data_IF_465920714675
#
_entry.id   IF_465920714675
#
_cell.length_a   1.000
_cell.length_b   1.000
_cell.length_c   1.000
_cell.angle_alpha   90.00
_cell.angle_beta   90.00
_cell.angle_gamma   90.00
#
_symmetry.space_group_name_H-M   'P 1'
#
loop_
_entity.id
_entity.type
_entity.pdbx_description
1 polymer ?
#
# COMPACT_ATOMS: atom_id res chain seq x y z
N UNK A 1 -0.99 10.70 24.93
CA UNK A 1 -0.23 9.17 24.80
C UNK A 1 -0.77 8.46 23.43
N UNK A 2 0.58 8.34 22.77
CA UNK A 2 0.02 8.10 21.21
C UNK A 2 -0.98 6.07 21.82
N UNK A 3 -1.33 5.78 20.67
CA UNK A 3 -1.94 4.02 20.65
C UNK A 3 -1.43 3.47 20.89
N UNK A 4 0.39 3.44 20.47
CA UNK A 4 1.42 2.33 20.99
C UNK A 4 1.60 1.84 22.58
N UNK A 5 1.38 3.50 23.32
CA UNK A 5 1.75 4.05 24.74
C UNK A 5 0.13 3.16 25.46
N UNK A 6 -0.85 3.68 24.92
CA UNK A 6 -1.87 3.23 25.41
C UNK A 6 -2.28 1.79 25.59
N UNK A 7 -1.65 1.08 24.08
CA UNK A 7 -1.96 -0.55 24.17
C UNK A 7 -0.94 -1.07 24.91
N UNK A 8 0.68 -0.36 25.20
CA UNK A 8 1.91 -0.72 26.34
C UNK A 8 1.28 -0.63 27.51
N UNK A 9 0.40 0.18 28.15
CA UNK A 9 -0.19 0.30 29.40
C UNK A 9 -1.51 -0.75 29.37
N UNK A 10 -1.74 -1.76 28.27
CA UNK A 10 -2.91 -2.61 28.37
C UNK A 10 -4.21 -1.90 28.09
N UNK A 11 -4.60 -0.63 28.17
CA UNK A 11 -5.78 -0.15 27.81
C UNK A 11 -6.08 -0.23 26.00
N UNK A 12 -7.33 -0.68 26.02
CA UNK A 12 -8.47 -0.76 24.54
C UNK A 12 -8.89 0.44 24.16
N UNK A 13 -8.39 1.34 23.15
CA UNK A 13 -8.84 2.34 22.77
C UNK A 13 -9.68 1.74 21.40
N UNK A 14 -11.00 3.03 21.26
CA UNK A 14 -12.14 2.76 20.37
C UNK A 14 -11.26 2.39 18.60
N UNK A 15 -10.63 2.87 18.30
CA UNK A 15 -9.88 2.64 17.01
C UNK A 15 -9.35 1.02 17.27
N UNK A 16 -9.07 0.49 18.38
CA UNK A 16 -8.99 -1.25 18.54
C UNK A 16 -9.97 -2.11 18.34
N UNK A 17 -11.10 -1.49 19.28
CA UNK A 17 -12.51 -2.38 19.05
C UNK A 17 -13.03 -2.09 17.72
N UNK A 18 -13.13 -0.98 17.31
CA UNK A 18 -14.00 -1.25 16.02
C UNK A 18 -12.55 -1.70 14.51
N UNK A 19 -11.78 -1.93 14.30
CA UNK A 19 -10.70 -2.68 13.72
C UNK A 19 -11.00 -3.58 14.06
N UNK A 20 -11.26 -4.53 15.29
CA UNK A 20 -11.13 -6.24 15.70
C UNK A 20 -12.90 -6.33 15.69
N UNK A 21 -13.85 -5.78 15.36
CA UNK A 21 -15.43 -5.63 15.21
C UNK A 21 -14.99 -6.17 13.62
N UNK A 22 -14.49 -5.20 12.30
CA UNK A 22 -13.97 -5.07 11.23
C UNK A 22 -13.47 -6.83 11.02
N UNK A 23 -12.63 -7.05 11.24
CA UNK A 23 -11.89 -8.23 11.36
C UNK A 23 -12.65 -9.57 11.56
N UNK A 24 -13.69 -9.27 12.47
CA UNK A 24 -13.81 -10.67 13.59
C UNK A 24 -13.28 -10.85 14.05
N UNK A 25 -12.36 -10.19 15.07
CA UNK A 25 -11.18 -10.74 16.03
C UNK A 25 -11.69 -9.86 17.45
N UNK A 26 -10.85 -10.51 18.37
CA UNK A 26 -11.08 -9.78 19.66
C UNK A 26 -10.47 -8.53 19.94
N UNK A 27 -10.80 -7.65 20.54
CA UNK A 27 -10.20 -6.29 20.73
C UNK A 27 -8.41 -6.64 21.32
N UNK A 28 -8.81 -7.16 21.90
CA UNK A 28 -7.40 -7.62 22.82
C UNK A 28 -6.22 -8.26 22.12
N UNK A 29 -6.92 -8.50 20.92
CA UNK A 29 -5.62 -9.23 19.87
C UNK A 29 -5.24 -8.10 19.33
N UNK A 30 -5.88 -6.97 18.73
CA UNK A 30 -5.68 -5.78 18.18
C UNK A 30 -4.32 -4.99 18.89
N UNK A 31 -4.85 -4.66 20.56
CA UNK A 31 -4.47 -4.57 21.20
C UNK A 31 -2.68 -4.61 21.01
N UNK A 32 -3.02 -6.50 21.75
CA UNK A 32 -1.62 -6.80 21.91
C UNK A 32 -0.53 -6.99 20.57
N UNK A 33 -1.22 -7.05 19.23
CA UNK A 33 -0.79 -6.47 18.37
C UNK A 33 0.15 -4.64 18.00
N UNK A 34 -0.68 -4.07 18.21
CA UNK A 34 0.07 -2.27 18.20
C UNK A 34 0.96 -2.30 19.42
N UNK A 35 0.94 -3.22 20.89
CA UNK A 35 1.73 -2.64 21.40
C UNK A 35 3.23 -3.77 21.18
N UNK A 36 2.97 -4.75 20.51
CA UNK A 36 4.03 -5.69 19.74
C UNK A 36 4.45 -5.19 18.88
N UNK A 37 3.94 -3.67 17.92
CA UNK A 37 4.70 -3.52 16.78
C UNK A 37 4.21 -3.89 15.19
N UNK A 38 3.60 -4.76 15.38
CA UNK A 38 2.95 -6.01 14.43
C UNK A 38 1.69 -5.64 13.81
N UNK A 39 0.69 -4.45 14.25
CA UNK A 39 -0.20 -4.08 13.59
C UNK A 39 -0.22 -2.62 13.95
N UNK A 40 -0.81 -1.44 12.77
CA UNK A 40 -0.84 -0.36 13.12
C UNK A 40 -2.15 -0.04 12.54
N UNK A 41 -2.73 1.17 13.62
CA UNK A 41 -3.97 2.03 12.87
C UNK A 41 -3.74 2.91 12.56
N UNK A 42 -3.27 3.62 11.02
CA UNK A 42 -2.61 5.43 10.76
C UNK A 42 -4.05 6.27 11.54
N UNK A 43 -4.20 6.70 12.29
CA UNK A 43 -5.13 7.78 12.76
C UNK A 43 -4.26 9.16 12.55
N UNK A 44 -4.84 10.48 12.77
CA UNK A 44 -4.44 11.54 13.27
C UNK A 44 -5.50 12.72 13.95
N UNK A 45 -4.74 13.41 14.76
CA UNK A 45 -5.61 14.36 15.79
C UNK A 45 -6.28 15.58 15.16
N UNK A 46 -5.77 15.96 13.47
CA UNK A 46 -6.10 16.81 13.00
C UNK A 46 -7.10 16.45 11.64
N UNK A 47 -7.67 14.75 11.76
CA UNK A 47 -9.05 14.84 10.88
C UNK A 47 -9.46 13.12 11.48
N UNK A 48 -10.37 13.36 11.36
CA UNK A 48 -11.12 11.81 11.48
C UNK A 48 -11.13 11.25 10.25
N UNK A 49 -10.95 9.70 10.60
CA UNK A 49 -10.73 8.53 9.29
C UNK A 49 -11.60 7.28 9.59
N UNK A 50 -11.65 6.52 8.57
CA UNK A 50 -12.27 5.59 8.92
C UNK A 50 -10.85 4.61 9.13
N UNK A 51 -11.19 3.70 10.65
CA UNK A 51 -10.29 2.83 10.88
C UNK A 51 -9.75 2.15 9.92
N UNK A 52 -8.39 1.50 9.60
CA UNK A 52 -7.75 0.76 9.38
C UNK A 52 -6.71 -0.02 10.10
N UNK A 53 -6.80 -0.99 10.39
CA UNK A 53 -5.87 -2.29 10.82
C UNK A 53 -5.24 -2.60 10.03
N UNK A 54 -3.81 -2.62 9.77
CA UNK A 54 -2.79 -3.42 8.92
C UNK A 54 -1.63 -4.17 9.97
N UNK A 55 -1.65 -5.46 9.52
CA UNK A 55 -0.68 -6.17 10.33
C UNK A 55 -1.43 -7.12 10.70
N UNK A 56 -0.39 -7.88 11.28
CA UNK A 56 -0.38 -9.66 11.14
C UNK A 56 -1.56 -10.25 12.09
N UNK A 57 -2.49 -11.25 11.11
CA UNK A 57 -3.52 -12.01 11.60
C UNK A 57 -4.83 -11.37 10.63
N UNK A 58 -4.38 -10.01 10.28
CA UNK A 58 -5.71 -9.34 9.60
C UNK A 58 -5.30 -9.64 8.23
N UNK A 59 -7.07 -9.42 7.44
CA UNK A 59 -6.65 -9.12 6.08
C UNK A 59 -6.10 -8.17 5.72
N UNK A 60 -5.72 -8.87 4.81
CA UNK A 60 -4.41 -7.65 3.85
C UNK A 60 -5.31 -6.34 2.75
N UNK A 61 -4.72 -5.26 3.71
CA UNK A 61 -5.42 -3.76 3.05
C UNK A 61 -4.08 -3.55 1.36
N UNK A 62 -5.05 -2.85 0.84
CA UNK A 62 -4.59 -2.26 -0.09
C UNK A 62 -4.82 -1.00 -0.33
N UNK A 63 -3.49 -0.07 -0.65
CA UNK A 63 -3.19 1.35 -0.66
C UNK A 63 -3.57 1.47 -2.11
N UNK A 64 -4.41 2.97 -2.69
CA UNK A 64 -4.41 3.67 -4.08
C UNK A 64 -3.37 4.70 -3.92
N UNK A 65 -2.57 4.92 -5.03
CA UNK A 65 -1.71 6.38 -5.00
C UNK A 65 -2.27 6.94 -5.94
N UNK A 66 -2.77 8.31 -5.76
CA UNK A 66 -2.61 9.55 -6.36
C UNK A 66 -1.49 10.65 -6.46
N UNK A 67 -1.67 11.68 -7.28
CA UNK A 67 -1.18 12.84 -7.16
C UNK A 67 -1.09 13.84 -8.53
N UNK A 68 -0.78 14.97 -8.73
CA UNK A 68 -0.83 15.85 -9.73
C UNK A 68 0.57 15.61 -10.15
N UNK A 69 1.14 15.73 -11.26
CA UNK A 69 3.11 16.15 -11.83
C UNK A 69 3.01 17.64 -12.42
N UNK A 70 4.45 17.54 -12.31
CA UNK A 70 4.74 19.10 -13.21
C UNK A 70 4.04 19.47 -14.50
N UNK A 71 3.05 18.46 -15.20
CA UNK A 71 2.40 18.51 -16.55
C UNK A 71 1.41 18.87 -16.29
N UNK A 72 0.37 18.09 -15.03
CA UNK A 72 -0.98 17.94 -15.15
C UNK A 72 -1.43 18.34 -13.62
N UNK A 73 -1.72 19.79 -13.07
CA UNK A 73 -1.87 20.09 -12.53
C UNK A 73 -3.61 20.55 -12.30
N UNK A 74 -4.50 19.16 -11.56
CA UNK A 74 -6.11 19.32 -11.95
C UNK A 74 -6.43 18.73 -10.12
N UNK A 75 -6.37 19.74 -9.39
CA UNK A 75 -7.34 19.59 -7.87
C UNK A 75 -8.72 18.62 -7.96
N UNK A 76 -9.56 18.98 -8.97
CA UNK A 76 -10.72 18.28 -9.10
C UNK A 76 -10.82 16.71 -9.31
N UNK A 77 -9.40 16.68 -10.21
CA UNK A 77 -9.31 15.55 -10.69
C UNK A 77 -8.47 14.53 -9.62
N UNK A 78 -7.90 14.95 -9.07
CA UNK A 78 -7.21 14.32 -7.68
C UNK A 78 -8.13 14.13 -6.87
N UNK A 79 -8.92 15.22 -6.28
CA UNK A 79 -10.46 15.07 -5.83
C UNK A 79 -11.91 13.57 -6.22
N UNK A 80 -11.77 13.91 -7.41
CA UNK A 80 -12.61 12.73 -7.96
C UNK A 80 -11.62 11.31 -8.24
N UNK A 81 -10.16 11.50 -8.51
CA UNK A 81 -9.55 9.73 -8.23
C UNK A 81 -9.30 9.78 -6.76
N UNK A 82 -9.21 10.07 -5.57
CA UNK A 82 -9.79 9.94 -3.94
C UNK A 82 -11.00 9.57 -4.09
N UNK A 83 -11.90 10.00 -4.43
CA UNK A 83 -13.52 9.69 -3.85
C UNK A 83 -13.53 8.03 -5.06
N UNK A 84 -12.84 7.57 -6.19
CA UNK A 84 -13.08 6.84 -6.94
C UNK A 84 -12.19 5.51 -5.92
N UNK A 85 -11.11 6.06 -5.86
CA UNK A 85 -10.54 4.68 -5.06
C UNK A 85 -11.21 3.86 -4.22
N UNK A 86 -11.57 4.62 -3.16
CA UNK A 86 -12.26 4.54 -1.81
C UNK A 86 -13.57 4.10 -2.40
N UNK A 87 -14.23 4.21 -3.36
CA UNK A 87 -15.72 3.76 -4.11
C UNK A 87 -15.20 2.41 -4.45
N UNK A 88 -13.88 2.18 -5.12
CA UNK A 88 -13.56 1.18 -5.98
C UNK A 88 -13.05 0.21 -4.54
N UNK A 89 -13.28 0.80 -3.42
CA UNK A 89 -12.92 -0.57 -1.92
C UNK A 89 -11.22 -0.20 -1.85
N UNK A 90 -10.51 0.95 -2.02
CA UNK A 90 -9.48 0.99 -1.34
C UNK A 90 -8.90 1.12 0.06
N UNK A 91 -8.78 0.64 0.88
CA UNK A 91 -8.44 0.90 2.48
C UNK A 91 -7.13 1.80 2.87
N UNK A 92 -6.54 2.46 2.14
CA UNK A 92 -6.07 3.76 2.61
C UNK A 92 -5.76 4.25 0.88
N UNK A 93 -5.20 5.98 1.15
CA UNK A 93 -4.72 6.19 -0.27
C UNK A 93 -3.40 7.34 -0.02
N UNK A 94 -2.71 6.71 -1.05
CA UNK A 94 -1.21 8.20 -0.84
C UNK A 94 -1.39 8.93 -1.60
N UNK A 95 -1.24 10.41 -1.29
CA UNK A 95 -1.02 11.36 -1.89
C UNK A 95 0.57 11.47 -2.48
N UNK A 96 0.50 11.54 -3.70
CA UNK A 96 1.70 11.60 -4.01
C UNK A 96 2.74 12.50 -5.05
N UNK A 97 2.09 13.71 -5.31
CA UNK A 97 1.78 14.69 -6.01
C UNK A 97 3.47 15.19 -5.69
N UNK A 98 3.60 15.73 -6.91
CA UNK A 98 5.02 17.15 -7.44
C UNK A 98 4.93 18.29 -8.01
N UNK A 99 3.79 18.25 -8.29
CA UNK A 99 3.33 19.40 -9.27
C UNK A 99 2.01 20.78 -8.25
N UNK A 100 2.32 21.79 -8.95
CA UNK A 100 1.19 22.25 -8.08
C UNK A 100 1.49 23.18 -6.68
N UNK A 101 0.41 23.46 -6.05
CA UNK A 101 0.30 23.64 -4.38
C UNK A 101 0.27 22.05 -3.64
N UNK A 102 1.18 22.10 -3.14
CA UNK A 102 1.22 20.80 -2.20
C UNK A 102 0.27 20.69 -1.52
N UNK A 103 0.52 21.78 -0.57
CA UNK A 103 -0.32 21.73 0.73
C UNK A 103 -1.87 22.08 0.59
N UNK A 104 -2.42 22.58 -0.81
CA UNK A 104 -3.88 23.41 -1.13
C UNK A 104 -4.44 21.41 -1.81
N UNK A 105 -3.38 20.84 -2.81
CA UNK A 105 -3.68 19.66 -3.30
C UNK A 105 -4.15 18.26 -1.84
N UNK A 106 -2.86 18.58 -1.13
CA UNK A 106 -3.19 17.12 -0.36
C UNK A 106 -4.19 17.87 0.86
N UNK A 107 -4.96 19.26 1.01
CA UNK A 107 -6.01 19.48 2.25
C UNK A 107 -7.48 19.16 1.63
N UNK A 108 -7.09 19.26 -0.06
CA UNK A 108 -8.31 18.42 -0.40
C UNK A 108 -8.49 17.67 -0.89
N UNK A 109 -7.38 16.49 -0.87
CA UNK A 109 -7.57 15.12 -0.89
C UNK A 109 -8.25 14.35 0.56
N UNK A 110 -7.36 15.10 1.56
CA UNK A 110 -7.71 14.61 2.88
C UNK A 110 -9.16 14.99 3.31
N UNK A 111 -9.45 16.30 2.70
CA UNK A 111 -10.85 16.82 2.91
C UNK A 111 -12.25 15.77 2.08
N UNK A 112 -11.32 14.99 0.99
CA UNK A 112 -12.36 14.63 -0.22
C UNK A 112 -12.40 13.05 0.31
N UNK A 113 -11.79 12.08 1.22
CA UNK A 113 -11.71 11.16 1.58
C UNK A 113 -11.90 10.77 2.48
N UNK A 114 -13.26 9.58 3.41
CA UNK A 114 -12.88 9.31 4.99
C UNK A 114 -11.61 8.22 4.60
N UNK A 115 -10.56 7.73 4.06
CA UNK A 115 -9.55 6.88 4.44
C UNK A 115 -8.48 7.33 4.85
N UNK A 116 -7.19 6.88 5.45
CA UNK A 116 -6.36 7.45 6.33
C UNK A 116 -5.61 7.53 4.69
N UNK A 117 -4.72 8.72 4.68
CA UNK A 117 -4.43 9.27 3.43
C UNK A 117 -2.78 9.14 4.04
N UNK A 118 -1.25 8.57 3.40
CA UNK A 118 -0.86 9.11 3.47
C UNK A 118 0.20 9.74 2.83
N UNK A 119 1.19 10.22 2.25
CA UNK A 119 2.20 10.66 1.78
C UNK A 119 4.28 10.57 1.93
N UNK A 120 4.99 11.61 1.07
CA UNK A 120 6.51 11.45 0.84
C UNK A 120 6.66 12.78 1.12
N UNK A 121 7.24 13.19 2.25
CA UNK A 121 7.26 14.71 2.44
C UNK A 121 7.99 15.05 1.88
N UNK A 122 9.81 14.63 1.42
CA UNK A 122 11.20 14.58 0.82
C UNK A 122 10.28 15.44 -0.53
N UNK A 123 9.15 14.73 -1.02
CA UNK A 123 9.09 15.38 -2.46
C UNK A 123 8.98 16.97 -2.48
N UNK A 124 8.01 17.54 -1.57
CA UNK A 124 7.59 18.71 -1.83
C UNK A 124 8.87 19.41 -0.81
N UNK A 125 9.50 19.04 0.01
CA UNK A 125 11.10 19.47 0.46
C UNK A 125 11.80 20.00 -0.96
N UNK A 126 12.16 18.30 -1.48
CA UNK A 126 13.30 18.48 -2.83
C UNK A 126 12.93 19.63 -3.74
N UNK A 127 11.13 19.32 -4.02
CA UNK A 127 10.47 20.18 -5.67
C UNK A 127 10.96 21.27 -5.31
N UNK A 128 10.52 22.11 -3.69
CA UNK A 128 10.35 23.57 -2.89
C UNK A 128 12.09 24.27 -3.41
N UNK A 129 12.91 23.46 -3.21
CA UNK A 129 14.18 23.80 -2.90
C UNK A 129 14.61 23.75 -4.39
N UNK A 130 14.19 23.20 -5.25
CA UNK A 130 14.39 23.40 -6.79
C UNK A 130 14.07 24.76 -7.48
N UNK A 131 12.66 24.81 -7.24
CA UNK A 131 11.20 25.67 -7.43
C UNK A 131 13.19 27.28 -7.15
N UNK A 132 12.90 26.86 -5.60
CA UNK A 132 13.09 28.54 -5.25
C UNK A 132 15.04 28.58 -5.43
N UNK A 133 15.57 27.91 -5.84
CA UNK A 133 17.24 27.36 -5.79
C UNK A 133 17.73 27.05 -7.14
N UNK A 134 17.30 26.39 -8.04
CA UNK A 134 17.28 26.07 -9.13
C UNK A 134 17.52 24.79 -9.57
N UNK A 135 18.17 24.08 -7.99
CA UNK A 135 17.93 22.53 -8.03
C UNK A 135 17.95 21.69 -6.95
N UNK A 136 17.70 20.96 -6.95
CA UNK A 136 17.19 19.44 -5.57
C UNK A 136 18.36 19.44 -4.80
N UNK A 137 19.67 19.51 -5.57
CA UNK A 137 20.54 19.44 -4.46
C UNK A 137 20.75 21.07 -3.39
N UNK A 138 20.38 21.55 -3.83
CA UNK A 138 19.76 22.94 -2.44
C UNK A 138 18.95 22.69 -1.62
N UNK A 139 18.33 21.47 -1.12
CA UNK A 139 17.15 21.15 -0.78
C UNK A 139 18.56 21.61 0.93
N UNK A 140 17.91 22.30 1.81
CA UNK A 140 18.21 22.35 3.07
C UNK A 140 17.76 21.02 4.66
N UNK A 141 18.00 20.96 5.15
CA UNK A 141 17.78 20.25 6.12
C UNK A 141 16.20 20.76 6.86
N UNK A 142 16.28 22.04 6.99
CA UNK A 142 14.83 22.65 7.40
C UNK A 142 14.07 22.52 6.25
N UNK A 143 14.02 22.73 5.26
CA UNK A 143 12.89 22.37 3.74
C UNK A 143 12.49 20.72 4.85
N UNK A 144 13.39 19.81 5.03
CA UNK A 144 12.69 18.55 5.11
C UNK A 144 11.91 18.24 6.31
N UNK A 145 12.39 18.83 7.30
CA UNK A 145 11.44 19.47 8.58
C UNK A 145 10.52 19.98 8.51
N UNK A 146 10.42 21.10 7.63
CA UNK A 146 9.05 21.84 7.63
C UNK A 146 8.16 21.19 6.62
N UNK A 147 8.25 20.50 6.04
CA UNK A 147 7.57 19.49 4.60
C UNK A 147 7.08 18.28 5.59
N UNK A 148 7.95 17.65 6.44
CA UNK A 148 7.42 17.19 7.04
C UNK A 148 6.24 17.14 8.35
N UNK A 149 7.00 18.24 9.20
CA UNK A 149 5.66 19.05 10.29
C UNK A 149 4.27 20.04 9.44
N UNK A 150 4.54 20.49 8.55
CA UNK A 150 3.07 21.09 7.50
C UNK A 150 2.60 19.88 6.90
N UNK A 151 2.91 18.56 6.68
CA UNK A 151 2.22 17.67 6.26
C UNK A 151 1.48 17.29 7.08
N UNK A 152 2.05 16.80 8.23
CA UNK A 152 1.47 16.48 9.41
C UNK A 152 0.32 16.69 10.23
N UNK A 153 0.61 17.94 10.54
CA UNK A 153 -0.60 19.47 10.23
C UNK A 153 -2.08 19.01 9.56
N UNK A 154 -1.53 18.65 8.54
CA UNK A 154 -2.84 18.69 7.33
C UNK A 154 -3.56 17.40 7.75
N UNK A 155 -3.26 16.80 8.74
CA UNK A 155 -3.98 15.02 8.73
C UNK A 155 -3.52 13.86 8.12
N UNK A 156 -2.35 14.32 7.56
CA UNK A 156 -1.64 13.15 6.97
C UNK A 156 -1.63 11.68 7.88
N UNK A 157 -1.90 10.78 7.67
CA UNK A 157 -1.76 9.57 8.48
C UNK A 157 -0.51 8.71 8.90
N UNK A 158 0.07 8.84 7.39
CA UNK A 158 1.36 7.46 7.35
C UNK A 158 1.80 8.33 6.66
N UNK A 159 3.50 8.51 6.81
CA UNK A 159 4.56 9.03 5.53
C UNK A 159 5.86 7.81 5.40
N UNK A 160 6.11 8.18 4.04
CA UNK A 160 6.97 7.03 3.77
C UNK A 160 8.23 7.97 3.65
N UNK A 161 9.28 7.83 4.27
CA UNK A 161 10.44 8.49 4.99
C UNK A 161 11.40 7.03 4.91
N UNK A 162 12.61 8.10 3.73
CA UNK A 162 13.80 7.07 3.42
C UNK A 162 14.40 7.13 4.36
N UNK A 163 14.49 6.55 5.58
CA UNK A 163 16.13 6.69 6.38
C UNK A 163 16.39 5.79 6.10
N UNK A 164 16.50 4.45 5.50
CA UNK A 164 17.35 3.83 5.32
C UNK A 164 18.61 4.09 3.84
N UNK A 165 18.37 5.33 3.65
CA UNK A 165 19.42 5.50 2.13
C UNK A 165 20.50 6.19 3.22
N UNK A 166 21.33 5.70 3.23
CA UNK A 166 22.77 5.92 3.63
C UNK A 166 24.18 5.74 3.24
N UNK A 167 25.16 5.94 3.28
CA UNK A 167 26.80 5.74 2.30
C UNK A 167 26.84 4.63 2.42
N UNK A 168 26.47 3.81 3.15
CA UNK A 168 26.71 2.22 3.43
C UNK A 168 26.24 1.80 2.07
N UNK A 169 24.82 2.45 1.81
CA UNK A 169 24.39 1.61 1.22
C UNK A 169 24.66 2.13 0.08
N UNK A 170 24.52 3.38 -0.59
CA UNK A 170 25.37 3.44 -1.54
C UNK A 170 26.77 3.25 -2.20
N UNK A 171 27.28 2.74 -1.13
CA UNK A 171 28.58 1.97 -1.48
C UNK A 171 28.22 0.40 -2.28
N UNK A 172 27.20 -0.08 -1.36
CA UNK A 172 26.99 -1.20 -2.10
C UNK A 172 25.90 -1.40 -3.40
N UNK A 173 25.27 0.27 -3.52
CA UNK A 173 24.70 0.24 -4.68
C UNK A 173 25.85 0.49 -6.35
N UNK A 174 26.90 1.26 -6.13
CA UNK A 174 27.99 1.39 -6.54
C UNK A 174 29.05 0.46 -7.17
N UNK A 175 28.83 -0.45 -5.90
CA UNK A 175 30.13 -1.48 -6.01
C UNK A 175 29.01 -2.52 -7.02
N UNK A 176 27.39 -2.51 -6.68
CA UNK A 176 26.94 -3.79 -7.15
C UNK A 176 26.77 -3.47 -8.83
N UNK A 177 26.14 -2.10 -9.21
CA UNK A 177 25.69 -1.77 -10.11
C UNK A 177 24.29 -1.98 -10.28
N UNK A 178 23.31 -1.57 -11.17
CA UNK A 178 21.79 -2.08 -11.25
C UNK A 178 21.45 -1.80 -12.97
N UNK A 179 20.32 -2.67 -13.12
CA UNK A 179 19.66 -2.82 -14.62
C UNK A 179 18.87 -1.74 -15.39
N UNK A 180 17.57 -1.65 -13.74
CA UNK A 180 16.88 -0.89 -14.05
C UNK A 180 17.03 0.58 -13.04
N UNK A 181 17.95 0.87 -12.57
CA UNK A 181 18.67 2.13 -11.67
C UNK A 181 18.34 2.14 -10.53
N UNK A 182 18.36 3.41 -10.09
CA UNK A 182 16.74 4.13 -8.70
C UNK A 182 15.71 4.37 -9.34
N UNK A 183 14.88 3.34 -9.38
CA UNK A 183 13.50 3.72 -9.67
C UNK A 183 12.47 4.35 -8.97
N UNK A 184 12.69 4.71 -7.11
CA UNK A 184 12.78 5.28 -6.19
C UNK A 184 12.59 6.98 -6.45
N UNK A 185 12.16 7.71 -6.70
CA UNK A 185 11.73 9.00 -6.80
C UNK A 185 12.77 9.74 -5.71
N UNK A 186 11.77 9.27 -4.17
CA UNK A 186 12.96 9.44 -2.93
C UNK A 186 14.23 8.75 -2.89
N UNK A 187 14.53 7.67 -3.29
CA UNK A 187 15.58 7.04 -3.41
C UNK A 187 16.49 8.45 -4.27
N UNK A 188 16.29 8.37 -5.41
CA UNK A 188 17.19 9.29 -6.43
C UNK A 188 17.43 10.69 -5.95
N UNK A 189 16.24 11.45 -5.46
CA UNK A 189 16.61 12.96 -4.51
C UNK A 189 17.93 12.69 -3.72
N UNK A 190 17.44 11.75 -2.20
CA UNK A 190 18.51 11.94 -1.47
C UNK A 190 19.76 11.14 -1.92
N UNK A 191 19.41 10.14 -2.83
CA UNK A 191 21.59 9.97 -3.13
C UNK A 191 21.50 11.16 -3.63
N UNK A 192 21.20 11.83 -4.95
CA UNK A 192 21.98 12.95 -5.93
C UNK A 192 22.28 14.06 -5.23
N UNK A 193 21.66 14.26 -3.77
CA UNK A 193 22.11 15.56 -2.60
C UNK A 193 22.84 14.93 -1.77
N UNK A 194 22.86 13.71 -1.09
CA UNK A 194 24.03 13.36 -0.56
C UNK A 194 25.28 12.79 -1.06
N UNK A 195 25.65 12.62 -2.32
CA UNK A 195 26.50 12.98 -3.36
C UNK A 195 26.91 14.19 -3.66
N UNK A 196 26.21 15.54 -3.91
CA UNK A 196 26.60 16.74 -4.19
C UNK A 196 27.19 17.10 -3.07
N UNK A 197 26.42 17.38 -1.77
CA UNK A 197 26.82 18.12 -0.44
C UNK A 197 27.99 17.00 0.62
N UNK A 198 27.97 15.91 0.10
CA UNK A 198 29.21 14.94 0.56
C UNK A 198 28.71 14.63 2.03
N UNK A 199 27.43 14.60 2.44
CA UNK A 199 26.70 14.38 3.74
C UNK A 199 25.90 12.96 3.78
N UNK A 200 26.00 13.03 4.72
CA UNK A 200 24.53 11.92 5.25
C UNK A 200 22.95 12.49 5.40
N UNK A 201 22.54 11.46 4.76
CA UNK A 201 20.61 11.91 4.73
C UNK A 201 20.52 12.02 6.41
N UNK A 202 20.14 13.62 6.22
CA UNK A 202 19.71 13.81 7.47
C UNK A 202 18.51 13.02 8.33
N UNK A 203 17.62 12.07 7.29
CA UNK A 203 16.66 11.55 8.05
C UNK A 203 17.11 10.30 8.48
N UNK A 204 18.23 9.80 8.14
CA UNK A 204 18.85 8.79 9.02
C UNK A 204 19.89 9.28 9.81
N UNK A 205 20.95 10.61 9.69
CA UNK A 205 21.46 11.37 10.73
C UNK A 205 20.78 11.54 12.27
N UNK A 206 19.74 12.57 11.61
CA UNK A 206 19.02 12.83 12.85
C UNK A 206 17.60 12.01 13.09
N UNK A 207 17.53 10.57 12.83
CA UNK A 207 16.57 10.03 13.19
C UNK A 207 15.69 10.01 14.47
N UNK A 208 16.46 10.36 15.33
CA UNK A 208 15.73 11.03 17.07
C UNK A 208 15.16 12.11 16.79
N UNK A 209 15.38 13.72 15.93
CA UNK A 209 14.65 14.42 16.15
C UNK A 209 12.91 13.97 14.66
N UNK A 210 12.97 13.12 13.97
CA UNK A 210 12.50 12.86 12.97
C UNK A 210 11.85 11.95 14.14
N UNK A 211 11.77 11.46 14.59
CA UNK A 211 10.76 10.62 15.29
C UNK A 211 9.99 11.21 16.83
N UNK A 212 10.33 12.36 16.93
CA UNK A 212 10.10 13.48 17.68
C UNK A 212 8.71 14.11 17.10
N UNK A 213 9.48 14.69 16.00
CA UNK A 213 7.59 15.22 14.91
C UNK A 213 7.06 14.05 14.65
N UNK A 214 7.17 12.70 14.26
CA UNK A 214 6.47 11.93 13.67
C UNK A 214 5.01 11.69 15.12
N UNK A 215 5.80 12.01 16.38
CA UNK A 215 5.56 10.78 17.89
C UNK A 215 4.52 12.52 18.27
N UNK A 216 4.87 13.77 18.15
CA UNK A 216 3.98 14.74 18.47
C UNK A 216 2.62 14.78 17.30
N UNK A 217 2.50 14.33 16.20
CA UNK A 217 1.90 14.48 15.24
C UNK A 217 0.92 13.19 15.07
N UNK A 218 1.33 11.97 15.88
CA UNK A 218 0.81 10.97 15.55
C UNK A 218 0.62 10.60 14.21
N UNK A 219 1.74 10.60 13.30
CA UNK A 219 2.00 9.57 12.10
C UNK A 219 2.43 8.42 12.51
N UNK A 220 2.11 7.63 11.14
CA UNK A 220 2.77 6.48 11.39
C UNK A 220 3.79 6.43 10.26
N UNK A 221 5.19 5.90 10.85
CA UNK A 221 6.46 5.87 10.25
C UNK A 221 6.15 4.71 9.12
N UNK A 222 6.17 5.11 7.61
CA UNK A 222 6.43 4.21 6.89
C UNK A 222 7.65 4.07 6.69
N UNK A 223 8.50 3.21 6.78
CA UNK A 223 10.41 3.29 6.40
C UNK A 223 10.45 3.31 4.80
N UNK A 224 10.74 4.20 4.21
CA UNK A 224 10.58 3.72 2.41
C UNK A 224 11.55 2.74 1.83
N UNK A 225 11.29 2.31 0.96
CA UNK A 225 11.79 1.76 -0.49
C UNK A 225 13.22 2.31 -1.47
N UNK A 226 13.94 3.51 -0.90
CA UNK A 226 15.07 3.68 -1.74
C UNK A 226 15.36 3.35 -2.80
N UNK A 227 16.08 1.85 -1.95
CA UNK A 227 16.43 1.25 -2.73
C UNK A 227 15.82 -0.26 -3.36
N UNK A 228 14.55 0.32 -4.07
CA UNK A 228 13.63 -1.38 -4.11
C UNK A 228 14.18 -1.29 -5.76
N UNK A 229 13.92 -2.78 -6.20
CA UNK A 229 14.22 -2.97 -7.23
C UNK A 229 13.31 -2.68 -8.36
N UNK A 230 14.35 -1.55 -9.40
CA UNK A 230 13.07 -1.29 -10.75
C UNK A 230 13.67 -2.43 -11.45
N UNK A 231 14.09 -3.39 -11.71
CA UNK A 231 14.06 -4.44 -12.79
C UNK A 231 13.84 -5.67 -12.20
N UNK A 232 13.82 -7.08 -12.64
CA UNK A 232 13.52 -8.20 -12.32
C UNK A 232 15.16 -8.05 -11.41
N UNK A 233 15.63 -8.02 -12.53
CA UNK A 233 17.52 -8.63 -12.37
C UNK A 233 18.08 -7.63 -10.93
N UNK A 234 17.71 -6.27 -10.71
CA UNK A 234 17.48 -6.08 -9.73
C UNK A 234 17.08 -6.77 -8.30
N UNK A 235 15.83 -7.64 -8.38
CA UNK A 235 15.63 -7.84 -7.35
C UNK A 235 16.28 -8.46 -6.59
N UNK A 236 16.46 -8.54 -4.96
CA UNK A 236 17.10 -9.12 -4.09
C UNK A 236 18.54 -8.77 -3.94
N UNK A 237 18.94 -7.38 -4.44
CA UNK A 237 20.41 -7.18 -4.44
C UNK A 237 20.90 -6.45 -2.97
N UNK A 238 22.28 -6.49 -3.80
CA UNK A 238 23.20 -5.82 -2.19
C UNK A 238 22.33 -4.53 -1.84
N UNK A 239 21.88 -3.63 -2.64
CA UNK A 239 21.65 -2.46 -2.06
C UNK A 239 20.12 -2.13 -1.31
N UNK A 240 19.44 -3.05 -2.10
CA UNK A 240 17.74 -3.59 -1.30
C UNK A 240 18.51 -4.06 -0.02
N UNK A 241 19.20 -4.79 0.36
CA UNK A 241 19.05 -6.11 1.29
C UNK A 241 19.49 -4.71 2.62
N UNK A 242 20.84 -4.00 2.26
CA UNK A 242 21.45 -3.35 2.94
C UNK A 242 20.34 -2.01 3.79
N UNK A 243 19.43 -1.64 2.09
CA UNK A 243 18.33 -0.41 2.93
C UNK A 243 17.42 -1.30 4.39
N UNK A 244 17.40 -2.57 3.71
CA UNK A 244 16.24 -3.38 4.86
C UNK A 244 16.92 -2.88 6.11
N UNK A 245 18.10 -3.97 6.16
CA UNK A 245 18.50 -4.07 7.56
C UNK A 245 18.91 -2.78 8.26
N UNK A 246 18.96 -1.31 7.82
CA UNK A 246 18.59 -0.28 8.54
C UNK A 246 17.24 0.32 8.28
N UNK A 247 16.55 0.07 8.01
CA UNK A 247 14.98 0.45 7.48
C UNK A 247 14.60 -0.50 9.01
N UNK A 248 15.07 -1.87 9.15
CA UNK A 248 14.38 -2.67 10.75
C UNK A 248 14.80 -2.14 11.90
N UNK A 249 16.32 -1.33 12.13
CA UNK A 249 16.94 -1.59 12.87
C UNK A 249 15.96 0.00 13.29
N UNK A 250 15.89 1.00 12.23
CA UNK A 250 15.16 2.16 12.37
C UNK A 250 13.74 2.50 12.48
N UNK A 251 13.12 1.23 12.45
CA UNK A 251 11.81 1.23 12.88
C UNK A 251 11.67 0.25 14.29
N UNK A 252 12.35 -0.56 14.49
CA UNK A 252 12.79 -0.78 16.15
C UNK A 252 13.05 0.23 16.91
N UNK A 253 13.84 1.08 16.67
CA UNK A 253 13.83 2.30 17.06
C UNK A 253 13.00 3.00 17.35
N UNK A 254 12.55 3.47 16.11
CA UNK A 254 10.86 4.09 16.29
C UNK A 254 10.04 3.11 17.32
N UNK A 255 9.93 2.33 17.23
CA UNK A 255 8.90 2.17 18.12
C UNK A 255 8.93 1.46 19.47
N UNK A 256 10.26 0.89 20.16
CA UNK A 256 10.79 0.72 21.22
C UNK A 256 10.93 1.65 22.30
N UNK A 257 11.63 2.80 21.27
CA UNK A 257 12.18 4.36 21.95
C UNK A 257 11.13 5.77 21.99
N UNK A 258 10.24 5.54 21.06
CA UNK A 258 9.59 6.53 20.41
C UNK A 258 7.92 6.22 21.03
N UNK A 259 7.81 4.79 20.89
CA UNK A 259 6.37 4.28 20.63
C UNK A 259 5.60 4.95 19.61
N UNK A 260 6.19 5.12 18.48
CA UNK A 260 5.65 5.37 17.02
C UNK A 260 5.05 3.84 16.71
N UNK A 261 3.87 3.77 15.46
CA UNK A 261 3.57 2.75 14.98
C UNK A 261 4.41 2.48 13.26
N UNK A 262 4.55 1.54 13.47
CA UNK A 262 6.17 1.30 12.14
C UNK A 262 5.06 0.37 11.01
N UNK A 263 5.40 0.76 9.98
CA UNK A 263 5.22 0.10 8.34
C UNK A 263 6.68 0.03 7.64
N UNK A 264 7.00 -1.16 7.15
CA UNK A 264 7.84 -1.44 6.61
C UNK A 264 8.06 -1.45 4.98
N UNK A 265 8.64 -0.61 4.09
CA UNK A 265 7.96 -1.00 2.87
C UNK A 265 8.86 -1.72 1.76
N UNK A 266 8.86 -2.34 0.67
CA UNK A 266 9.20 -3.82 -0.06
C UNK A 266 9.46 -3.20 -1.14
N UNK A 267 10.13 -4.25 -1.81
CA UNK A 267 10.59 -3.94 -3.32
C UNK A 267 9.51 -3.98 -4.28
N UNK A 268 9.83 -3.35 -5.47
CA UNK A 268 9.07 -3.23 -6.90
C UNK A 268 8.58 -4.45 -7.63
N UNK A 269 9.93 -4.96 -8.17
CA UNK A 269 10.00 -5.61 -9.34
C UNK A 269 10.82 -6.77 -8.92
N UNK A 270 9.90 -7.97 -8.93
CA UNK A 270 10.51 -8.97 -7.66
C UNK A 270 10.27 -10.19 -8.77
N UNK A 271 10.77 -11.31 -9.25
CA UNK A 271 10.83 -12.54 -9.92
C UNK A 271 9.70 -13.73 -8.95
N UNK A 272 8.76 -14.32 -9.63
CA UNK A 272 8.24 -14.96 -8.78
C UNK A 272 8.32 -16.10 -8.23
N UNK A 273 9.48 -16.09 -8.23
CA UNK A 273 10.15 -17.56 -7.39
C UNK A 273 11.01 -16.63 -6.16
N UNK A 274 11.57 -15.67 -6.14
CA UNK A 274 11.94 -14.80 -5.26
C UNK A 274 10.38 -14.04 -4.19
N UNK A 275 9.51 -13.96 -4.57
CA UNK A 275 8.50 -13.22 -3.56
C UNK A 275 8.35 -13.71 -2.19
N UNK A 276 8.30 -14.99 -2.01
CA UNK A 276 8.30 -15.66 -1.26
C UNK A 276 9.52 -15.43 0.08
N UNK A 277 10.63 -15.46 -0.38
CA UNK A 277 11.82 -15.51 0.47
C UNK A 277 11.90 -13.91 0.70
N UNK A 278 11.57 -13.06 -0.22
CA UNK A 278 11.14 -11.49 0.52
C UNK A 278 10.96 -11.55 1.38
N UNK A 279 9.53 -11.96 1.06
CA UNK A 279 8.05 -11.84 2.20
C UNK A 279 8.69 -11.84 3.50
N UNK A 280 9.36 -13.30 3.89
CA UNK A 280 9.93 -14.05 4.94
C UNK A 280 10.64 -13.58 5.37
N UNK A 281 11.83 -12.39 5.08
CA UNK A 281 12.94 -12.09 4.93
C UNK A 281 12.38 -10.80 5.64
N UNK A 282 11.93 -9.95 5.37
CA UNK A 282 11.19 -8.57 5.43
C UNK A 282 10.36 -8.71 6.63
N UNK A 283 9.57 -9.62 7.13
CA UNK A 283 8.79 -9.97 7.94
C UNK A 283 10.23 -10.65 9.43
N UNK A 284 11.21 -11.67 9.15
CA UNK A 284 11.77 -11.78 10.27
C UNK A 284 13.00 -10.51 10.33
N UNK A 285 13.21 -10.05 10.00
CA UNK A 285 14.45 -8.71 9.71
C UNK A 285 13.70 -7.63 10.84
N UNK A 286 12.49 -7.05 10.53
CA UNK A 286 11.46 -6.26 11.02
C UNK A 286 11.10 -6.60 11.96
N UNK A 287 11.11 -7.92 13.03
CA UNK A 287 10.34 -8.40 14.19
C UNK A 287 8.69 -8.21 13.74
N UNK A 288 8.50 -8.64 12.36
CA UNK A 288 6.96 -8.63 11.99
C UNK A 288 6.23 -7.95 11.86
N UNK A 289 6.98 -6.45 11.79
CA UNK A 289 5.97 -5.31 11.74
C UNK A 289 5.21 -5.42 10.39
N UNK A 290 4.61 -4.66 10.36
CA UNK A 290 3.55 -4.26 9.46
C UNK A 290 4.09 -4.60 7.58
N UNK A 291 4.03 -5.62 6.51
CA UNK A 291 4.77 -5.45 5.49
C UNK A 291 3.99 -4.90 4.34
N UNK A 292 4.71 -3.69 3.95
CA UNK A 292 4.31 -2.98 2.63
C UNK A 292 4.31 -3.04 1.09
N UNK A 293 4.11 -3.85 0.56
CA UNK A 293 4.62 -4.06 -0.87
C UNK A 293 4.30 -3.31 -2.19
N UNK A 294 5.14 -2.77 -2.42
CA UNK A 294 5.12 -2.47 -3.46
C UNK A 294 4.46 -2.79 -4.96
N UNK A 295 3.67 -3.40 -5.24
CA UNK A 295 3.43 -4.71 -6.16
C UNK A 295 3.76 -6.19 -5.44
N UNK A 296 4.84 -6.90 -5.98
CA UNK A 296 5.40 -6.75 -7.08
C UNK A 296 5.06 -6.98 -8.80
N UNK A 297 5.68 -6.34 -9.56
CA UNK A 297 6.15 -6.52 -10.52
C UNK A 297 6.50 -8.02 -10.95
N UNK A 298 5.94 -9.44 -11.22
CA UNK A 298 6.57 -10.61 -11.47
C UNK A 298 7.24 -10.37 -13.13
N UNK A 299 6.82 -9.84 -14.04
CA UNK A 299 7.63 -9.51 -15.37
C UNK A 299 7.95 -8.39 -15.68
N UNK A 300 8.70 -8.26 -16.43
CA UNK A 300 8.85 -6.34 -16.79
C UNK A 300 8.32 -6.15 -18.12
N UNK A 301 8.19 -7.16 -18.92
CA UNK A 301 7.62 -7.19 -20.51
C UNK A 301 6.08 -7.63 -20.31
N UNK A 302 5.16 -6.79 -19.74
CA UNK A 302 4.07 -6.40 -20.04
C UNK A 302 3.83 -5.18 -19.40
N UNK A 303 4.09 -3.80 -20.01
CA UNK A 303 3.52 -2.35 -19.64
C UNK A 303 2.20 -2.16 -20.39
N UNK A 304 1.33 -1.74 -19.61
CA UNK A 304 0.07 -1.31 -19.92
C UNK A 304 -0.80 -2.25 -19.25
N UNK A 305 -0.32 -3.80 -19.09
CA UNK A 305 -0.65 -4.54 -18.01
C UNK A 305 -0.09 -5.21 -16.60
N UNK A 306 0.55 -4.05 -16.43
CA UNK A 306 1.28 -4.13 -15.28
C UNK A 306 0.72 -4.60 -13.98
N UNK A 307 -0.92 -3.84 -13.61
CA UNK A 307 -1.71 -4.13 -12.98
C UNK A 307 -1.82 -5.47 -12.48
N UNK A 308 -1.94 -6.45 -14.10
CA UNK A 308 -2.30 -8.42 -13.83
C UNK A 308 -0.93 -8.47 -13.27
N UNK A 309 0.32 -8.17 -14.23
CA UNK A 309 1.08 -8.71 -13.64
C UNK A 309 1.44 -8.64 -12.09
N UNK A 310 1.47 -7.67 -11.37
CA UNK A 310 1.39 -7.19 -9.89
C UNK A 310 0.29 -8.19 -9.59
N UNK A 311 -0.84 -8.17 -9.69
CA UNK A 311 -2.16 -8.91 -8.85
C UNK A 311 -1.18 -10.32 -8.98
N UNK A 312 -0.68 -10.97 -9.82
CA UNK A 312 0.14 -12.73 -9.65
C UNK A 312 0.95 -12.67 -8.38
N UNK A 313 2.28 -11.37 -8.64
CA UNK A 313 2.92 -11.29 -6.96
C UNK A 313 2.27 -10.44 -5.40
N UNK A 314 1.71 -9.63 -5.81
CA UNK A 314 0.35 -9.59 -4.90
C UNK A 314 -0.01 -10.48 -3.79
N UNK A 315 -1.19 -11.41 -4.38
CA UNK A 315 -1.40 -12.51 -4.03
C UNK A 315 -0.24 -13.55 -3.85
N UNK A 316 0.80 -13.71 -4.61
CA UNK A 316 1.49 -14.68 -4.28
C UNK A 316 2.20 -13.89 -2.22
N UNK A 317 2.48 -12.70 -2.55
CA UNK A 317 3.09 -11.83 -1.28
C UNK A 317 1.70 -11.91 -0.14
N UNK A 318 0.88 -11.62 -0.33
CA UNK A 318 -0.39 -11.66 0.78
C UNK A 318 -0.03 -13.07 1.20
N UNK A 319 -0.15 -14.13 0.43
CA UNK A 319 -0.29 -15.74 0.71
C UNK A 319 0.79 -16.07 1.84
N UNK A 320 2.16 -15.35 1.91
CA UNK A 320 2.68 -15.72 2.78
C UNK A 320 3.26 -14.40 4.09
N UNK A 321 2.21 -13.47 4.03
CA UNK A 321 2.52 -12.82 5.33
C UNK A 321 2.85 -10.98 5.12
N UNK A 322 2.58 -11.04 3.64
CA UNK A 322 2.41 -9.18 3.13
C UNK A 322 0.77 -8.75 4.14
N UNK A 323 0.80 -7.92 4.59
CA UNK A 323 0.10 -7.13 5.58
C UNK A 323 -0.79 -6.24 4.45
N UNK A 324 0.00 -5.22 3.64
CA UNK A 324 -0.43 -4.14 2.56
C UNK A 324 -0.03 -4.49 1.62
N UNK A 325 -0.63 -3.92 0.29
CA UNK A 325 -0.21 -4.04 -1.47
C UNK A 325 -0.34 -2.83 -1.71
N UNK A 326 0.44 -2.34 -2.28
CA UNK A 326 0.36 -1.15 -2.79
C UNK A 326 -0.42 -1.28 -4.28
N UNK A 327 -1.23 -0.85 -4.70
CA UNK A 327 -1.99 -1.22 -6.20
C UNK A 327 -0.95 -1.18 -7.51
N UNK A 328 -1.09 -0.98 -8.47
CA UNK A 328 -0.34 -0.94 -9.66
C UNK A 328 -1.64 -0.50 -10.88
N UNK A 329 -1.63 0.40 -11.33
CA UNK A 329 -2.02 0.79 -12.22
C UNK A 329 -2.24 0.17 -13.62
N UNK A 330 -2.99 0.62 -14.76
CA UNK A 330 -2.54 0.21 -16.19
C UNK A 330 -1.55 1.53 -17.04
N UNK A 331 -1.33 2.08 -16.39
CA UNK A 331 -0.68 3.45 -16.67
C UNK A 331 0.45 2.97 -16.03
N UNK A 332 0.76 2.63 -15.24
CA UNK A 332 2.14 2.31 -14.67
C UNK A 332 3.55 1.94 -15.95
N UNK A 333 4.76 2.81 -15.23
CA UNK A 333 5.61 3.11 -16.72
C UNK A 333 5.45 3.54 -17.89
N UNK A 334 4.16 4.37 -18.15
CA UNK A 334 3.59 4.62 -19.24
C UNK A 334 2.89 6.25 -18.98
N UNK A 335 2.21 6.64 -17.96
CA UNK A 335 1.42 8.03 -17.61
C UNK A 335 0.97 8.33 -16.41
N UNK A 336 0.50 9.59 -15.73
CA UNK A 336 -0.58 9.19 -14.89
C UNK A 336 -1.36 8.83 -15.20
N UNK A 337 -2.00 7.96 -14.02
CA UNK A 337 -3.16 7.25 -14.36
C UNK A 337 -4.90 7.83 -14.27
N UNK A 338 -5.70 7.73 -14.87
CA UNK A 338 -7.06 8.56 -15.07
C UNK A 338 -7.64 7.86 -13.84
N UNK A 339 -8.98 8.07 -13.55
CA UNK A 339 -9.94 7.29 -12.86
C UNK A 339 -10.34 6.18 -13.16
N UNK A 340 -10.18 5.70 -14.36
CA UNK A 340 -10.66 4.33 -14.73
C UNK A 340 -9.50 3.34 -14.24
N UNK A 341 -8.13 3.75 -14.66
CA UNK A 341 -7.13 3.63 -14.32
C UNK A 341 -6.72 2.81 -12.63
N UNK A 342 -7.13 4.08 -11.71
CA UNK A 342 -7.31 3.91 -10.73
C UNK A 342 -8.49 2.91 -9.97
N UNK A 343 -9.41 3.15 -10.55
CA UNK A 343 -10.44 1.65 -10.01
C UNK A 343 -10.51 0.38 -10.33
N UNK A 344 -9.63 0.18 -11.86
CA UNK A 344 -8.92 -1.00 -12.12
C UNK A 344 -7.86 -1.84 -11.22
N UNK A 345 -6.87 -0.50 -11.07
CA UNK A 345 -5.90 -1.17 -10.41
C UNK A 345 -6.20 -1.36 -8.65
N UNK A 346 -7.52 -0.62 -7.90
CA UNK A 346 -7.54 -1.18 -7.36
C UNK A 346 -8.62 -2.35 -7.30
N UNK A 347 -9.40 -2.18 -7.76
CA UNK A 347 -9.94 -3.69 -8.17
C UNK A 347 -9.47 -5.05 -8.22
N UNK A 348 -8.33 -4.76 -8.93
CA UNK A 348 -7.37 -5.89 -9.12
C UNK A 348 -6.87 -6.58 -8.26
N UNK A 349 -6.20 -5.47 -7.46
CA UNK A 349 -5.64 -5.20 -5.84
C UNK A 349 -6.45 -6.42 -4.86
N UNK A 350 -7.66 -5.82 -4.89
CA UNK A 350 -8.31 -6.69 -4.21
C UNK A 350 -8.72 -7.96 -4.25
N UNK A 351 -9.26 -8.30 -5.68
CA UNK A 351 -8.53 -9.82 -5.81
C UNK A 351 -7.35 -10.23 -5.32
N UNK A 352 -6.31 -9.59 -5.63
CA UNK A 352 -5.36 -10.29 -5.42
C UNK A 352 -5.19 -10.01 -3.61
N UNK A 353 -5.56 -9.00 -2.90
CA UNK A 353 -5.81 -9.46 -1.69
C UNK A 353 -6.55 -10.34 -0.76
N UNK A 354 -7.67 -10.60 -1.50
CA UNK A 354 -8.59 -11.86 -1.15
C UNK A 354 -7.63 -13.32 -1.80
N UNK A 355 -7.07 -13.39 -2.82
CA UNK A 355 -6.74 -14.65 -2.96
C UNK A 355 -5.43 -15.26 -1.63
N UNK A 356 -4.87 -13.91 -1.97
CA UNK A 356 -3.40 -14.17 -1.04
C UNK A 356 -4.22 -14.76 0.80
N UNK A 357 -4.96 -13.71 0.98
CA UNK A 357 -6.06 -13.88 2.18
C UNK A 357 -6.24 -15.74 2.57
N UNK A 358 -6.78 -15.96 1.49
CA UNK A 358 -7.46 -17.12 1.66
C UNK A 358 -6.13 -18.52 2.19
N UNK A 359 -4.89 -18.28 2.07
CA UNK A 359 -3.90 -18.87 1.87
C UNK A 359 -3.57 -18.25 3.30
N UNK A 360 -2.91 -17.03 4.13
CA UNK A 360 -2.86 -16.39 4.79
C UNK A 360 -3.56 -16.94 6.20
N UNK A 361 -5.01 -16.68 6.06
CA UNK A 361 -5.92 -16.81 6.91
C UNK A 361 -6.40 -18.39 7.32
N UNK A 362 -6.16 -19.01 5.71
CA UNK A 362 -7.00 -20.17 5.90
C UNK A 362 -8.50 -20.11 5.64
N UNK A 363 -9.12 -19.14 5.57
CA UNK A 363 -10.80 -18.60 5.00
C UNK A 363 -10.89 -18.84 3.55
N UNK A 364 -11.62 -20.27 3.54
CA UNK A 364 -12.83 -19.89 1.99
C UNK A 364 -13.92 -20.27 1.84
N UNK A 365 -14.68 -19.70 2.82
CA UNK A 365 -16.02 -19.68 3.48
C UNK A 365 -16.91 -18.71 2.10
N UNK A 366 -16.12 -17.47 1.84
CA UNK A 366 -17.31 -16.43 0.86
C UNK A 366 -17.22 -17.35 -0.44
N UNK A 367 -15.60 -18.10 -0.87
CA UNK A 367 -15.64 -18.46 -2.27
C UNK A 367 -16.54 -20.16 -2.16
N UNK A 368 -16.92 -20.64 -1.09
CA UNK A 368 -17.49 -21.91 -0.94
C UNK A 368 -19.23 -21.05 -1.07
N UNK A 369 -19.18 -20.06 -0.45
CA UNK A 369 -20.73 -19.78 -0.61
C UNK A 369 -20.89 -19.11 -1.83
N UNK A 370 -20.35 -18.66 -2.51
CA UNK A 370 -20.38 -18.58 -4.23
C UNK A 370 -19.91 -19.61 -4.96
N UNK A 371 -19.44 -20.85 -4.94
CA UNK A 371 -19.41 -22.09 -5.47
C UNK A 371 -20.99 -22.41 -5.10
N UNK A 372 -21.36 -22.62 -3.98
CA UNK A 372 -22.83 -22.65 -3.68
C UNK A 372 -23.50 -21.67 -4.63
N UNK A 373 -23.65 -20.52 -4.57
CA UNK A 373 -24.62 -20.32 -5.13
C UNK A 373 -24.65 -20.81 -6.90
N UNK A 374 -23.13 -20.55 -8.01
CA UNK A 374 -23.24 -21.27 -9.01
C UNK A 374 -23.60 -22.34 -9.01
N UNK A 375 -23.56 -22.85 -8.82
CA UNK A 375 -24.42 -25.02 -8.26
C UNK A 375 -25.77 -24.29 -8.78
N UNK A 376 -26.18 -23.64 -7.66
CA UNK A 376 -27.82 -23.59 -7.83
C UNK A 376 -28.46 -23.01 -8.69
N UNK A 377 -27.50 -21.86 -9.72
CA UNK A 377 -27.50 -20.70 -10.41
C UNK A 377 -28.35 -19.98 -10.14
N UNK A 378 -27.99 -18.80 -8.76
CA UNK A 378 -29.18 -17.94 -8.08
C UNK A 378 -27.94 -16.84 -8.42
N UNK A 379 -28.31 -16.00 -9.51
CA UNK A 379 -27.83 -14.79 -10.16
C UNK A 379 -27.65 -13.80 -8.64
N UNK A 380 -29.05 -13.52 -8.19
CA UNK A 380 -28.46 -12.62 -7.39
C UNK A 380 -27.86 -12.66 -6.04
N UNK A 381 -27.93 -14.18 -5.57
CA UNK A 381 -26.91 -14.49 -4.78
C UNK A 381 -25.24 -14.27 -5.26
N UNK A 382 -25.15 -14.66 -6.14
CA UNK A 382 -24.04 -14.51 -7.11
C UNK A 382 -23.31 -12.96 -7.03
N UNK A 383 -24.20 -12.32 -7.50
CA UNK A 383 -23.65 -11.00 -7.35
C UNK A 383 -23.80 -10.23 -5.78
N UNK A 384 -24.60 -10.28 -5.30
CA UNK A 384 -24.53 -9.94 -3.68
C UNK A 384 -23.05 -10.65 -3.30
N UNK A 385 -22.35 -11.77 -3.97
CA UNK A 385 -21.22 -12.66 -2.82
C UNK A 385 -20.37 -12.06 -3.79
N UNK A 386 -20.00 -11.09 -5.19
CA UNK A 386 -18.98 -10.34 -5.70
C UNK A 386 -17.98 -9.63 -5.57
N UNK A 387 -17.15 -9.85 -5.68
CA UNK A 387 -15.58 -8.55 -5.21
C UNK A 387 -16.39 -7.49 -6.06
N UNK A 388 -16.62 -7.33 -7.24
CA UNK A 388 -17.90 -6.26 -8.19
C UNK A 388 -19.25 -6.85 -8.38
N UNK A 389 -19.78 -6.32 -7.78
CA UNK A 389 -21.72 -6.71 -7.72
C UNK A 389 -21.73 -6.07 -9.30
N UNK A 390 -21.27 -4.77 -9.22
CA UNK A 390 -21.85 -4.11 -10.25
C UNK A 390 -21.55 -4.82 -11.87
N UNK A 391 -20.03 -4.79 -11.64
CA UNK A 391 -19.59 -5.36 -12.83
C UNK A 391 -20.03 -6.51 -13.34
N UNK A 392 -20.31 -7.56 -12.79
CA UNK A 392 -21.19 -9.27 -12.67
C UNK A 392 -22.38 -9.05 -13.52
N UNK A 393 -23.22 -8.14 -12.32
CA UNK A 393 -24.29 -7.82 -13.11
C UNK A 393 -24.52 -7.11 -14.63
N UNK A 394 -23.89 -6.19 -14.62
CA UNK A 394 -23.41 -5.58 -15.95
C UNK A 394 -23.30 -6.44 -17.39
N UNK A 395 -22.34 -7.29 -17.16
CA UNK A 395 -22.20 -8.09 -18.17
C UNK A 395 -23.35 -9.33 -17.87
N UNK A 396 -24.20 -9.74 -17.05
CA UNK A 396 -25.04 -10.70 -17.39
C UNK A 396 -26.28 -9.77 -18.35
N UNK A 397 -26.06 -8.86 -17.59
CA UNK A 397 -27.80 -8.36 -18.05
C UNK A 397 -27.56 -7.82 -19.47
N UNK A 398 -26.18 -7.03 -19.94
CA UNK A 398 -25.75 -6.80 -21.48
C UNK A 398 -25.98 -7.82 -22.81
N UNK A 399 -25.78 -9.18 -21.58
CA UNK A 399 -25.12 -10.74 -22.87
C UNK A 399 -26.62 -11.55 -22.05
N UNK A 400 -27.82 -10.99 -21.97
CA UNK A 400 -28.58 -11.78 -21.23
C UNK A 400 -28.91 -13.17 -22.52
N UNK A 401 -29.37 -14.25 -21.88
CA UNK A 401 -29.47 -15.17 -22.50
C UNK A 401 -31.23 -15.42 -22.52
N UNK A 402 -32.05 -15.63 -23.00
CA UNK A 402 -33.57 -16.13 -23.48
C UNK A 402 -33.81 -17.14 -22.74
N UNK A 403 -32.96 -18.27 -21.96
CA UNK A 403 -33.17 -19.11 -20.74
C UNK A 403 -32.48 -18.12 -19.42
N UNK A 404 -33.43 -17.64 -18.33
CA UNK A 404 -32.97 -16.92 -17.47
C UNK A 404 -31.92 -17.42 -16.61
N UNK A 405 -32.13 -19.36 -16.17
CA UNK A 405 -31.95 -19.52 -15.41
C UNK A 405 -29.88 -19.67 -15.57
N UNK A 406 -29.83 -19.78 -16.89
CA UNK A 406 -28.34 -20.01 -17.93
C UNK A 406 -28.28 -19.02 -18.61
N UNK A 407 -26.38 -19.07 -18.31
CA UNK A 407 -25.57 -18.05 -19.37
C UNK A 407 -25.76 -17.92 -20.37
N UNK A 408 -25.18 -16.83 -21.52
CA UNK A 408 -25.28 -17.50 -22.81
C UNK A 408 -24.14 -18.17 -23.64
N UNK A 409 -23.04 -18.39 -22.35
CA UNK A 409 -21.21 -18.96 -22.79
C UNK A 409 -22.03 -20.73 -22.81
N UNK A 410 -23.30 -20.84 -22.51
CA UNK A 410 -23.84 -22.64 -22.88
C UNK A 410 -25.16 -22.68 -23.25
N UNK A 411 -25.66 -21.64 -22.87
CA UNK A 411 -27.33 -22.07 -23.51
C UNK A 411 -27.99 -22.68 -22.93
N UNK A 412 -28.73 -23.59 -23.52
CA UNK A 412 -29.66 -24.84 -23.08
C UNK A 412 -28.88 -25.73 -22.88
N UNK A 413 -27.01 -26.07 -22.83
CA UNK A 413 -26.57 -26.73 -22.56
C UNK A 413 -26.19 -26.54 -21.28
N UNK A 414 -25.91 -25.98 -20.60
CA UNK A 414 -25.29 -25.99 -19.02
C UNK A 414 -25.65 -26.77 -18.56
N UNK A 415 -23.97 -27.42 -18.26
CA UNK A 415 -23.86 -28.28 -17.44
C UNK A 415 -24.39 -28.33 -15.84
N UNK A 416 -24.49 -27.98 -15.33
CA UNK A 416 -25.01 -27.35 -13.88
C UNK A 416 -26.51 -27.91 -14.26
N UNK A 417 -27.23 -26.89 -14.82
CA UNK A 417 -28.55 -27.14 -15.23
C UNK A 417 -29.10 -28.18 -15.01
N UNK A 418 -28.43 -29.16 -16.31
CA UNK A 418 -28.91 -30.73 -16.76
C UNK A 418 -28.56 -31.74 -16.09
N UNK A 419 -27.20 -31.19 -14.84
CA UNK A 419 -26.95 -32.20 -13.79
C UNK A 419 -28.56 -31.99 -12.67
N UNK A 420 -28.07 -30.78 -12.28
CA UNK A 420 -29.59 -30.54 -11.34
C UNK A 420 -30.62 -31.08 -11.56
N UNK A 421 -31.20 -31.21 -12.77
CA UNK A 421 -32.49 -31.48 -13.10
C UNK A 421 -32.55 -33.20 -13.13
N UNK A 422 -31.47 -33.88 -12.78
CA UNK A 422 -30.84 -35.23 -12.54
C UNK A 422 -30.76 -35.38 -11.19
N UNK A 423 -30.38 -35.40 -10.67
CA UNK A 423 -30.15 -35.52 -9.01
C UNK A 423 -29.93 -34.06 -8.49
N UNK A 424 -30.25 -34.46 -7.14
CA UNK A 424 -29.60 -32.92 -6.22
C UNK A 424 -28.21 -33.25 -5.72
N UNK A 425 -27.32 -32.12 -5.57
CA UNK A 425 -25.41 -32.02 -5.69
C UNK A 425 -25.69 -31.05 -4.38
N UNK A 426 -26.96 -30.56 -3.57
CA UNK A 426 -26.43 -30.09 -2.41
C UNK A 426 -25.91 -30.68 -1.02
N UNK A 427 -24.86 -30.06 -0.55
CA UNK A 427 -23.98 -30.10 0.40
C UNK A 427 -24.72 -28.85 1.52
#
# INVERSE_FOLDING_TARGET
MTIVEDAKAGQITEPMKVVAEVEGLEPEFIRRGIAAGRIVIPTSPYRDVKYCGIGEGLTTKVNASIGASSDIVDIDMEIKKAKAAEAAGADTLMELGTGGDFLGIRKAVCDATSLSVGSVPLYQAFITAAKRDGSIIHMTEDDLWNATEEQAKLGTNFMAIHTGINNIVLDRLKAHGRYGGICSRGGAFMTTWMLHNEKENPLYSDFDYLCEILKEHEVVLSTGNGMRAGAIHDATDRAQIQELIINSECAQKAHDKYGLQVIVEGPGHVPLDEVEMNVKLMKSMSGHKPFYMLGPLVTDISPGRDHIVTAIGAATSASHGCDFLCYVTPAEHLALPNIEDVIEGVKTSKIAAHVGDMVKLGKRDQDLAMGRARRDLNWEKMFNLALDPELARKIRTERASADEDACTMCGDFCAVKIVNQSFDLAK
#
